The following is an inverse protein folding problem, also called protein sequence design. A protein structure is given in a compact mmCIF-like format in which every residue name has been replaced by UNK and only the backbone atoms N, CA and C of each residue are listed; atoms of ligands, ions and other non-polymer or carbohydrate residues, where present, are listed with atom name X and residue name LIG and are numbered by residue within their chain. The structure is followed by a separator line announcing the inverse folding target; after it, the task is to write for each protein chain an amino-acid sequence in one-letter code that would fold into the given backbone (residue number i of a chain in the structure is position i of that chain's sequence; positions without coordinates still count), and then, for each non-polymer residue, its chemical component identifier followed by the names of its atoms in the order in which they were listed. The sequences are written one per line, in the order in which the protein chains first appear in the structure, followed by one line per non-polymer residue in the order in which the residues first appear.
data_IF_439790903475
#
_entry.id   IF_439790903475
#
_cell.length_a   1.000
_cell.length_b   1.000
_cell.length_c   1.000
_cell.angle_alpha   90.00
_cell.angle_beta   90.00
_cell.angle_gamma   90.00
#
_symmetry.space_group_name_H-M   'P 1'
#
loop_
_entity.id
_entity.type
_entity.pdbx_description
1 polymer ?
#
# COMPACT_ATOMS: atom_id res chain seq x y z
N UNK A 1 4.49 10.23 3.78
CA UNK A 1 4.55 10.77 4.67
C UNK A 1 3.04 10.37 4.84
N UNK A 2 2.53 9.64 6.01
CA UNK A 2 1.35 8.60 6.06
C UNK A 2 1.54 8.34 7.44
N UNK A 3 0.61 7.32 7.67
CA UNK A 3 0.56 6.48 9.13
C UNK A 3 2.10 5.93 8.99
N UNK A 4 2.22 5.17 8.61
CA UNK A 4 3.85 4.39 8.56
C UNK A 4 4.74 5.63 8.81
N UNK A 5 4.80 6.59 8.28
CA UNK A 5 5.92 7.72 8.75
C UNK A 5 5.56 8.25 10.31
N UNK A 6 4.39 8.65 9.98
CA UNK A 6 4.09 9.72 11.56
C UNK A 6 4.58 7.52 12.80
N UNK A 7 4.07 6.51 12.45
CA UNK A 7 4.81 5.99 13.75
C UNK A 7 6.15 5.33 13.43
N UNK A 8 6.72 5.74 12.00
CA UNK A 8 8.46 5.97 12.23
C UNK A 8 9.10 7.35 12.93
N UNK A 9 8.32 8.20 13.18
CA UNK A 9 8.39 8.96 13.57
C UNK A 9 8.39 8.98 15.45
N UNK A 10 7.48 8.19 15.88
CA UNK A 10 7.09 7.83 17.13
C UNK A 10 8.07 7.33 17.68
N UNK A 11 8.84 5.92 16.67
CA UNK A 11 9.64 4.86 17.36
C UNK A 11 10.73 5.38 17.09
N UNK A 12 11.56 6.91 17.02
CA UNK A 12 12.13 7.73 17.36
C UNK A 12 12.80 7.77 18.68
N UNK A 13 11.81 8.25 19.97
CA UNK A 13 11.58 7.63 21.18
C UNK A 13 12.12 6.88 21.50
N UNK A 14 12.58 6.35 22.90
CA UNK A 14 12.97 4.99 23.48
C UNK A 14 12.28 4.79 23.59
N UNK A 15 11.11 5.31 24.27
CA UNK A 15 9.59 4.64 24.84
C UNK A 15 9.10 4.06 23.49
N UNK A 16 9.22 3.79 23.01
CA UNK A 16 8.36 3.09 21.72
C UNK A 16 9.36 2.12 20.98
N UNK A 17 8.63 1.05 20.55
CA UNK A 17 9.06 0.06 19.74
C UNK A 17 8.06 -0.40 18.36
N UNK A 18 8.97 -0.21 17.43
CA UNK A 18 8.04 -0.08 16.49
C UNK A 18 8.26 -1.70 15.62
N UNK A 19 7.02 -2.45 14.99
CA UNK A 19 6.73 -3.55 14.32
C UNK A 19 5.44 -3.54 13.45
N UNK A 20 5.29 -4.54 12.86
CA UNK A 20 4.04 -4.83 12.23
C UNK A 20 3.33 -5.62 12.36
N UNK A 21 2.11 -5.61 12.30
CA UNK A 21 1.04 -6.14 12.77
C UNK A 21 1.25 -7.86 12.59
N UNK A 22 1.72 -7.82 11.20
CA UNK A 22 2.25 -9.23 10.89
C UNK A 22 3.52 -9.78 11.76
N UNK A 23 4.44 -9.20 11.95
CA UNK A 23 6.00 -9.37 12.16
C UNK A 23 5.63 -9.92 13.70
N UNK A 24 4.36 -8.49 14.35
CA UNK A 24 4.25 -9.76 15.96
C UNK A 24 3.50 -10.47 16.01
N UNK A 25 2.55 -10.94 15.26
CA UNK A 25 1.68 -12.29 15.15
C UNK A 25 2.39 -13.30 14.79
N UNK A 26 3.62 -13.45 14.23
CA UNK A 26 4.30 -14.38 13.88
C UNK A 26 5.79 -14.69 14.53
N UNK A 27 6.08 -13.95 15.37
CA UNK A 27 6.83 -13.80 16.33
C UNK A 27 6.60 -15.10 17.43
N UNK A 28 7.69 -15.71 17.86
CA UNK A 28 7.45 -17.21 18.57
C UNK A 28 7.93 -16.48 20.09
N UNK A 29 9.12 -15.36 20.04
CA UNK A 29 8.85 -14.11 21.30
C UNK A 29 8.66 -13.06 21.18
N UNK A 30 7.40 -12.48 21.37
CA UNK A 30 7.25 -11.11 21.13
C UNK A 30 7.94 -9.86 21.85
N UNK A 31 9.06 -10.61 23.17
CA UNK A 31 9.53 -9.24 24.17
C UNK A 31 10.68 -8.58 23.02
N UNK A 32 11.36 -9.82 22.20
CA UNK A 32 12.02 -9.10 20.97
C UNK A 32 11.75 -8.20 20.18
N UNK A 33 10.72 -8.26 19.96
CA UNK A 33 10.25 -6.96 19.42
C UNK A 33 10.28 -5.63 20.53
N UNK A 34 9.89 -5.59 21.27
CA UNK A 34 9.32 -5.21 22.47
C UNK A 34 10.99 -4.23 23.47
N UNK A 35 11.73 -4.98 23.35
CA UNK A 35 13.10 -4.93 24.18
C UNK A 35 12.78 -3.94 25.47
N UNK A 36 13.64 -2.49 25.39
CA UNK A 36 13.43 -2.10 26.76
C UNK A 36 11.87 -0.84 26.80
N UNK A 37 11.32 -1.27 25.45
CA UNK A 37 10.34 -0.18 25.35
C UNK A 37 9.22 0.09 25.99
N UNK A 38 8.06 0.78 26.09
CA UNK A 38 7.01 0.94 27.02
C UNK A 38 5.82 0.72 26.34
N UNK A 39 5.80 1.29 25.27
CA UNK A 39 5.33 1.22 23.89
C UNK A 39 5.20 0.10 23.11
N UNK A 40 4.26 -0.90 22.32
CA UNK A 40 4.45 -0.85 21.34
C UNK A 40 3.82 -0.60 19.63
N UNK A 41 4.13 -0.20 19.03
CA UNK A 41 3.92 0.61 17.70
C UNK A 41 3.92 -0.49 16.36
N UNK A 42 2.66 -1.23 16.05
CA UNK A 42 1.85 -2.16 15.27
C UNK A 42 1.60 -1.11 14.44
N UNK A 43 1.80 -1.19 12.99
CA UNK A 43 1.74 -0.89 11.88
C UNK A 43 0.96 -1.66 10.95
N UNK A 44 0.31 -1.01 9.83
CA UNK A 44 -0.36 -2.61 8.62
C UNK A 44 -1.59 -3.45 9.36
N UNK A 45 -2.20 -3.27 9.96
CA UNK A 45 -2.94 -4.05 10.71
C UNK A 45 -3.92 -4.78 9.63
N UNK A 46 -4.33 -3.95 8.31
CA UNK A 46 -5.10 -3.77 7.33
C UNK A 46 -4.25 -5.40 6.19
N UNK A 47 -3.10 -5.03 6.78
CA UNK A 47 -2.78 -6.42 5.81
C UNK A 47 -2.68 -7.82 6.28
N UNK A 48 -2.94 -7.65 7.40
CA UNK A 48 -3.26 -8.98 8.08
C UNK A 48 -4.40 -9.84 7.46
N UNK A 49 -3.67 -11.09 6.96
CA UNK A 49 -4.91 -11.81 6.12
C UNK A 49 -6.00 -12.71 7.45
N UNK A 50 -7.21 -12.08 7.59
CA UNK A 50 -8.22 -12.00 8.37
C UNK A 50 -9.28 -12.93 8.22
N UNK A 51 -9.70 -14.31 8.24
CA UNK A 51 -10.86 -14.93 7.81
C UNK A 51 -12.52 -13.96 7.72
N UNK A 52 -12.31 -13.13 9.48
CA UNK A 52 -13.57 -12.77 9.57
C UNK A 52 -13.16 -11.20 10.08
N UNK A 53 -13.73 -10.24 10.44
CA UNK A 53 -14.32 -8.75 11.08
C UNK A 53 -13.47 -9.43 12.75
N UNK A 54 -12.64 -8.99 12.91
CA UNK A 54 -11.71 -8.29 14.28
C UNK A 54 -11.02 -9.52 14.59
N UNK A 55 -10.65 -10.85 13.48
CA UNK A 55 -10.13 -11.55 14.05
C UNK A 55 -8.57 -11.60 14.13
N UNK A 56 -8.14 -10.12 12.86
CA UNK A 56 -6.36 -9.44 12.90
C UNK A 56 -6.36 -8.81 14.95
N UNK A 57 -7.40 -8.19 14.89
CA UNK A 57 -7.04 -7.29 16.12
C UNK A 57 -6.71 -8.65 17.55
N UNK A 58 -7.58 -9.39 17.32
CA UNK A 58 -7.19 -11.11 18.39
C UNK A 58 -6.22 -11.21 18.74
N UNK A 59 -5.48 -11.38 17.04
CA UNK A 59 -3.83 -12.20 16.90
C UNK A 59 -3.20 -11.29 17.63
N UNK A 60 -3.58 -9.79 17.10
CA UNK A 60 -2.68 -8.65 17.83
C UNK A 60 -2.42 -9.03 19.56
N UNK A 61 -3.63 -9.13 20.37
CA UNK A 61 -3.81 -8.75 21.52
C UNK A 61 -3.41 -10.26 21.90
N UNK A 62 -3.54 -11.10 21.74
CA UNK A 62 -2.92 -12.50 22.02
C UNK A 62 -1.41 -12.27 22.27
N UNK A 63 -1.03 -11.64 21.18
CA UNK A 63 1.05 -11.28 21.47
C UNK A 63 1.24 -10.14 22.82
N UNK A 64 0.28 -9.52 22.43
CA UNK A 64 0.32 -8.43 23.82
C UNK A 64 -0.10 -8.95 24.91
N UNK A 65 -0.78 -10.26 25.37
CA UNK A 65 -1.24 -10.66 26.57
C UNK A 65 0.20 -11.73 26.37
N UNK A 66 0.97 -12.58 25.73
CA UNK A 66 2.61 -12.98 25.74
C UNK A 66 3.41 -11.80 26.45
N UNK A 67 2.57 -10.30 26.34
CA UNK A 67 4.21 -9.54 27.25
C UNK A 67 3.63 -8.47 28.21
N UNK A 68 2.94 -9.29 28.87
CA UNK A 68 1.52 -9.12 30.10
C UNK A 68 0.96 -7.18 30.14
N UNK A 69 0.91 -7.36 28.37
CA UNK A 69 -0.55 -5.81 27.90
C UNK A 69 0.25 -4.64 28.38
N UNK A 70 1.53 -4.18 27.32
CA UNK A 70 1.84 -2.82 27.57
C UNK A 70 0.86 -2.07 26.97
N UNK A 71 0.91 -1.09 27.33
CA UNK A 71 1.00 0.30 26.22
C UNK A 71 0.85 0.22 24.64
N UNK A 72 0.28 0.18 23.55
CA UNK A 72 0.52 0.12 22.44
C UNK A 72 -0.73 1.11 21.30
N UNK A 73 0.10 1.92 20.17
CA UNK A 73 -0.59 2.14 19.32
C UNK A 73 -0.31 1.31 18.25
N UNK A 74 -2.16 1.16 17.37
CA UNK A 74 -2.55 0.44 16.55
C UNK A 74 -2.85 1.15 15.17
N UNK A 75 -2.29 0.65 14.31
CA UNK A 75 -2.39 1.96 12.97
C UNK A 75 -2.99 0.69 11.78
N UNK A 76 -4.17 0.76 11.19
CA UNK A 76 -5.27 0.51 10.69
C UNK A 76 -6.10 1.10 9.49
N UNK A 77 -6.77 0.51 8.45
CA UNK A 77 -8.23 1.42 8.21
C UNK A 77 -8.82 1.30 9.16
N UNK A 78 -9.92 2.28 8.95
CA UNK A 78 -11.11 2.53 10.13
C UNK A 78 -12.22 0.67 10.09
N UNK A 79 -12.11 0.40 8.92
CA UNK A 79 -12.82 -1.02 8.02
C UNK A 79 -12.17 -2.08 9.13
N UNK A 80 -10.70 -1.87 9.69
CA UNK A 80 -10.66 -3.13 10.18
C UNK A 80 -10.55 -3.34 11.69
N UNK A 81 -10.59 -2.24 12.30
CA UNK A 81 -10.76 -2.86 13.85
C UNK A 81 -12.03 -2.02 14.35
N UNK A 82 -12.56 -1.15 13.61
CA UNK A 82 -13.94 -0.42 14.61
C UNK A 82 -15.17 -1.78 14.03
N UNK A 83 -15.15 -3.39 13.55
CA UNK A 83 -16.28 -4.02 14.12
C UNK A 83 -16.71 -3.94 15.48
N UNK A 84 -17.57 -4.58 15.96
CA UNK A 84 -17.89 -4.45 17.31
C UNK A 84 -17.09 -5.01 17.99
N UNK A 85 -16.89 -6.34 17.70
CA UNK A 85 -15.51 -7.38 17.75
C UNK A 85 -14.57 -6.78 18.53
N UNK A 86 -13.96 -5.87 17.30
CA UNK A 86 -12.74 -5.21 17.87
C UNK A 86 -12.21 -4.60 18.63
N UNK A 87 -13.53 -3.62 18.85
CA UNK A 87 -13.40 -2.55 20.19
C UNK A 87 -13.73 -3.39 21.66
N UNK A 88 -14.51 -4.44 21.73
CA UNK A 88 -15.43 -4.96 22.80
C UNK A 88 -13.71 -5.69 23.65
N UNK A 89 -12.74 -6.65 22.43
CA UNK A 89 -11.69 -7.31 22.63
C UNK A 89 -10.54 -6.60 23.55
N UNK A 90 -10.62 -5.45 22.92
CA UNK A 90 -9.15 -4.58 23.49
C UNK A 90 -10.09 -3.80 25.10
N UNK A 91 -11.55 -3.54 24.50
CA UNK A 91 -12.01 -3.41 26.38
C UNK A 91 -11.70 -4.54 26.98
N UNK A 92 -12.12 -5.88 26.58
CA UNK A 92 -12.09 -6.80 27.91
C UNK A 92 -10.34 -7.10 28.18
N UNK A 93 -9.59 -6.89 27.37
CA UNK A 93 -8.24 -7.16 28.04
C UNK A 93 -7.38 -6.08 28.49
N UNK A 94 -7.87 -4.81 28.06
CA UNK A 94 -6.77 -3.27 29.01
C UNK A 94 -8.43 -2.76 29.88
N UNK A 95 -9.31 -3.33 30.28
CA UNK A 95 -10.75 -2.90 30.87
C UNK A 95 -10.50 -1.08 30.92
N UNK A 96 -10.13 -0.44 29.26
CA UNK A 96 -10.00 0.86 28.98
C UNK A 96 -10.55 1.03 27.83
N UNK A 97 -11.45 1.42 27.20
CA UNK A 97 -11.88 2.03 25.89
C UNK A 97 -10.62 2.43 25.21
N UNK A 98 -10.35 1.74 23.76
CA UNK A 98 -9.40 2.72 23.08
C UNK A 98 -9.68 3.96 22.25
N UNK A 99 -8.35 4.50 22.76
CA UNK A 99 -8.04 5.92 22.21
C UNK A 99 -8.17 5.92 20.37
N UNK A 100 -9.33 6.18 19.57
CA UNK A 100 -9.12 6.76 18.07
C UNK A 100 -8.72 7.96 17.97
N UNK A 101 -8.00 7.78 16.91
CA UNK A 101 -7.23 8.54 16.45
C UNK A 101 -7.53 8.79 14.75
N UNK A 102 -7.95 10.17 14.02
CA UNK A 102 -8.02 10.33 12.66
C UNK A 102 -6.49 10.78 12.42
N UNK A 103 -5.71 10.67 11.29
CA UNK A 103 -5.00 11.46 10.04
C UNK A 103 -5.95 12.71 9.14
N UNK A 104 -6.21 13.56 9.49
CA UNK A 104 -6.67 14.53 8.81
C UNK A 104 -6.28 14.76 7.46
N UNK A 105 -6.47 14.77 6.51
CA UNK A 105 -5.78 15.39 4.92
C UNK A 105 -5.17 16.49 5.28
N UNK A 106 -4.07 16.56 4.43
CA UNK A 106 -3.62 17.98 4.61
C UNK A 106 -4.34 19.27 4.30
N UNK A 107 -3.90 20.11 5.37
CA UNK A 107 -4.16 21.46 5.00
C UNK A 107 -3.42 22.01 3.69
N UNK A 108 -4.14 23.01 2.99
CA UNK A 108 -3.49 23.82 1.94
C UNK A 108 -2.63 24.41 1.76
N UNK A 109 -1.69 24.73 2.75
CA UNK A 109 -0.75 25.04 3.82
C UNK A 109 0.07 24.63 3.84
N UNK A 110 0.31 23.02 4.32
CA UNK A 110 0.95 21.86 4.55
C UNK A 110 1.14 21.61 3.13
N UNK A 111 0.06 21.27 2.54
CA UNK A 111 -0.29 20.65 1.07
C UNK A 111 1.08 21.55 0.09
N UNK A 112 0.96 23.08 0.34
CA UNK A 112 1.77 24.03 -0.51
C UNK A 112 3.28 23.91 0.55
N UNK A 113 3.29 23.77 1.02
CA UNK A 113 4.96 23.83 1.94
C UNK A 113 5.31 22.15 1.37
N UNK A 114 4.73 21.14 1.69
CA UNK A 114 5.25 19.91 0.83
C UNK A 114 5.76 20.16 -0.54
N UNK A 115 4.63 20.54 -1.30
CA UNK A 115 5.00 20.71 -2.63
C UNK A 115 6.06 22.03 -2.95
N UNK A 116 6.33 22.88 -2.29
CA UNK A 116 7.17 24.22 -2.11
C UNK A 116 8.67 23.10 -2.15
N UNK A 117 8.57 22.18 -1.31
CA UNK A 117 10.13 21.55 -0.62
C UNK A 117 10.39 20.43 -1.76
N UNK A 118 9.56 20.43 -2.89
CA UNK A 118 9.43 19.03 -3.61
C UNK A 118 9.91 19.67 -4.67
N UNK A 119 9.26 20.81 -5.39
CA UNK A 119 8.73 21.30 -6.42
C UNK A 119 9.90 22.78 -6.61
N UNK A 120 10.32 23.68 -5.62
CA UNK A 120 10.33 25.17 -5.40
C UNK A 120 8.98 25.85 -5.43
N UNK A 121 8.77 27.06 -5.28
CA UNK A 121 7.73 28.21 -5.00
C UNK A 121 7.21 28.15 -5.98
N UNK A 122 7.69 28.54 -7.06
CA UNK A 122 6.46 28.64 -8.54
C UNK A 122 5.95 27.37 -8.83
N UNK A 123 6.53 26.49 -8.76
CA UNK A 123 5.91 25.56 -9.34
C UNK A 123 4.82 25.25 -8.51
N UNK A 124 5.11 25.13 -7.25
CA UNK A 124 4.06 24.83 -6.30
C UNK A 124 2.61 25.60 -6.40
N UNK A 125 3.11 26.91 -6.56
CA UNK A 125 1.85 27.80 -7.03
C UNK A 125 1.03 27.16 -8.09
N UNK A 126 1.81 26.68 -9.43
CA UNK A 126 1.55 26.59 -10.86
C UNK A 126 0.47 25.23 -10.03
N UNK A 127 0.87 24.32 -9.21
CA UNK A 127 0.23 22.62 -9.27
C UNK A 127 -0.78 23.13 -8.61
N UNK A 128 -0.83 24.12 -7.33
CA UNK A 128 -2.46 24.51 -6.54
C UNK A 128 -3.21 24.72 -7.25
N UNK A 129 -2.95 25.80 -8.05
CA UNK A 129 -3.62 26.30 -8.96
C UNK A 129 -4.52 25.70 -10.25
N UNK A 130 -3.83 24.82 -10.96
CA UNK A 130 -4.20 23.81 -11.43
C UNK A 130 -4.99 22.89 -11.39
N UNK A 131 -4.78 22.54 -10.25
CA UNK A 131 -5.80 21.03 -9.45
C UNK A 131 -6.88 21.91 -8.54
N UNK A 132 -6.93 23.18 -8.46
CA UNK A 132 -7.94 24.26 -7.87
C UNK A 132 -9.02 24.55 -8.85
N UNK A 133 -8.52 25.02 -9.77
CA UNK A 133 -9.01 25.70 -11.17
C UNK A 133 -10.12 24.30 -11.85
N UNK A 134 -9.60 22.78 -11.68
CA UNK A 134 -9.76 21.48 -12.55
C UNK A 134 -10.79 20.78 -11.42
N UNK A 135 -11.21 21.28 -10.70
CA UNK A 135 -12.03 20.64 -9.34
C UNK A 135 -10.94 19.07 -8.72
N UNK A 136 -9.35 19.14 -8.89
CA UNK A 136 -8.88 18.19 -8.58
C UNK A 136 -8.08 18.71 -7.08
N UNK A 137 -9.06 19.67 -5.89
CA UNK A 137 -7.85 19.67 -4.70
C UNK A 137 -8.08 18.48 -3.71
N UNK A 138 -8.77 17.62 -3.81
CA UNK A 138 -9.18 16.51 -3.21
C UNK A 138 -7.83 15.57 -3.12
N UNK A 139 -6.83 16.11 -4.43
CA UNK A 139 -5.70 15.58 -4.61
C UNK A 139 -4.54 16.05 -3.35
N UNK A 140 -4.74 17.23 -3.11
CA UNK A 140 -4.09 18.46 -2.05
C UNK A 140 -3.90 17.50 -0.73
N UNK A 141 -5.04 16.89 -0.37
CA UNK A 141 -4.93 16.53 0.85
C UNK A 141 -4.00 15.28 1.28
N UNK A 142 -3.52 14.40 0.47
CA UNK A 142 -3.20 13.19 0.48
C UNK A 142 -1.47 13.70 -0.10
N UNK A 143 -0.42 13.61 0.87
CA UNK A 143 0.61 13.18 1.01
C UNK A 143 1.43 12.51 -0.16
N UNK A 144 0.67 11.22 0.05
CA UNK A 144 1.25 10.14 -1.15
C UNK A 144 1.16 11.07 -2.17
N UNK A 145 -0.14 11.59 -2.62
CA UNK A 145 -0.76 11.89 -3.66
C UNK A 145 0.21 13.11 -4.58
N UNK A 146 0.46 14.33 -3.48
CA UNK A 146 1.31 15.42 -3.81
C UNK A 146 2.60 14.98 -4.02
N UNK A 147 3.07 13.77 -3.51
CA UNK A 147 4.38 13.33 -4.17
C UNK A 147 4.25 12.81 -5.82
N UNK A 148 3.22 12.59 -5.94
CA UNK A 148 2.90 11.69 -7.57
C UNK A 148 3.03 12.92 -8.45
N UNK A 149 1.90 13.98 -8.20
CA UNK A 149 2.09 15.16 -8.46
C UNK A 149 3.26 15.67 -8.73
N UNK A 150 3.98 15.99 -7.58
CA UNK A 150 5.62 16.36 -7.28
C UNK A 150 6.33 16.07 -9.36
N UNK A 151 6.06 14.43 -8.76
CA UNK A 151 6.90 13.77 -10.42
C UNK A 151 6.45 14.29 -11.77
N UNK A 152 5.25 14.25 -11.15
CA UNK A 152 4.42 14.47 -12.41
C UNK A 152 4.69 16.00 -13.27
N UNK A 153 4.73 16.82 -12.37
CA UNK A 153 5.24 18.51 -12.50
C UNK A 153 6.63 18.18 -13.49
N UNK A 154 7.39 17.92 -12.76
CA UNK A 154 8.97 17.92 -13.15
C UNK A 154 8.85 17.05 -14.54
N UNK A 155 8.26 16.35 -15.13
CA UNK A 155 8.28 15.57 -16.10
C UNK A 155 7.52 16.13 -17.40
N UNK A 156 6.34 17.03 -17.28
CA UNK A 156 5.90 17.43 -18.37
C UNK A 156 4.92 18.45 -17.77
N UNK A 157 3.65 18.29 -18.59
CA UNK A 157 1.96 18.95 -18.33
C UNK A 157 1.34 18.25 -16.85
N UNK A 158 0.65 19.28 -15.94
CA UNK A 158 0.07 18.93 -14.99
C UNK A 158 -1.31 18.11 -15.54
N UNK A 159 -1.97 17.39 -15.54
CA UNK A 159 -3.38 16.47 -15.78
C UNK A 159 -4.23 16.84 -15.66
N UNK A 160 -5.56 17.21 -16.95
CA UNK A 160 -6.17 17.76 -16.23
C UNK A 160 -7.79 16.81 -16.11
N UNK A 161 -7.54 15.55 -15.42
CA UNK A 161 -8.32 14.65 -15.05
C UNK A 161 -7.64 14.01 -13.55
N UNK A 162 -8.78 13.16 -12.90
CA UNK A 162 -7.94 11.84 -12.21
C UNK A 162 -7.52 10.66 -13.23
N UNK A 163 -7.95 10.61 -14.16
CA UNK A 163 -7.58 9.42 -14.79
C UNK A 163 -6.67 9.78 -15.93
N UNK A 164 -6.26 11.34 -16.49
CA UNK A 164 -5.00 11.60 -16.58
C UNK A 164 -3.52 11.58 -15.73
N UNK A 165 -3.90 11.93 -14.46
CA UNK A 165 -2.92 12.01 -13.20
C UNK A 165 -2.94 10.61 -13.63
N UNK A 166 -3.41 9.25 -13.17
CA UNK A 166 -3.00 7.98 -12.94
C UNK A 166 -1.94 7.61 -14.54
N UNK A 167 -2.97 8.08 -15.95
CA UNK A 167 -2.01 7.32 -17.04
C UNK A 167 -0.41 8.19 -16.48
N UNK A 168 -0.40 9.36 -16.53
CA UNK A 168 0.47 10.15 -16.55
C UNK A 168 2.04 9.62 -15.53
N UNK A 169 1.45 9.35 -13.91
CA UNK A 169 1.75 8.48 -13.10
C UNK A 169 2.48 7.39 -13.63
N UNK A 170 1.70 6.34 -14.09
CA UNK A 170 2.17 4.84 -14.87
C UNK A 170 3.14 5.96 -15.61
N UNK A 171 3.41 6.18 -16.66
CA UNK A 171 4.20 6.65 -17.48
C UNK A 171 5.80 6.93 -16.74
N UNK A 172 5.68 7.97 -15.85
CA UNK A 172 6.51 8.51 -15.14
C UNK A 172 7.23 6.67 -14.06
N UNK A 173 6.18 6.63 -13.75
CA UNK A 173 6.93 5.15 -12.81
C UNK A 173 7.29 3.96 -13.37
N UNK A 174 7.24 3.77 -14.91
CA UNK A 174 7.23 3.03 -15.91
C UNK A 174 8.94 2.88 -15.93
N UNK A 175 9.29 4.29 -16.01
CA UNK A 175 10.91 4.67 -16.39
C UNK A 175 11.55 4.00 -15.45
N UNK A 176 12.77 3.29 -15.93
CA UNK A 176 13.83 2.36 -15.49
C UNK A 176 14.48 3.36 -14.37
N UNK A 177 14.50 2.53 -13.60
CA UNK A 177 16.00 2.46 -11.92
C UNK A 177 16.70 2.08 -12.19
N UNK A 178 17.29 1.10 -13.57
CA UNK A 178 18.28 0.40 -13.72
C UNK A 178 18.81 0.46 -14.82
N UNK A 179 19.59 1.19 -16.05
CA UNK A 179 19.92 0.77 -17.37
C UNK A 179 20.95 -0.14 -17.35
N UNK A 180 20.15 -1.25 -17.68
CA UNK A 180 20.21 -2.55 -18.17
C UNK A 180 19.90 -2.69 -19.60
N UNK A 181 21.53 -2.52 -20.14
CA UNK A 181 21.39 -2.58 -20.90
C UNK A 181 21.69 -4.41 -21.49
N UNK A 182 20.62 -4.63 -22.80
CA UNK A 182 20.58 -5.94 -23.49
C UNK A 182 19.14 -6.50 -23.73
N UNK A 183 18.55 -6.85 -24.64
CA UNK A 183 17.52 -7.41 -25.34
C UNK A 183 16.12 -7.07 -25.24
N UNK A 184 15.26 -7.20 -26.19
CA UNK A 184 13.58 -6.81 -26.68
C UNK A 184 13.37 -6.32 -25.64
N UNK A 185 13.17 -4.89 -25.20
CA UNK A 185 12.07 -4.60 -24.47
C UNK A 185 10.71 -4.84 -24.98
N UNK A 186 10.07 -5.70 -23.55
CA UNK A 186 8.66 -5.77 -24.24
C UNK A 186 7.59 -4.55 -24.10
N UNK A 187 6.73 -4.39 -24.95
CA UNK A 187 5.98 -3.07 -25.56
C UNK A 187 5.18 -2.49 -23.77
N UNK A 188 5.03 -0.98 -24.61
CA UNK A 188 4.46 -0.61 -23.05
C UNK A 188 3.35 -1.16 -22.47
N UNK A 189 2.38 -1.86 -23.41
CA UNK A 189 1.42 -2.48 -22.90
C UNK A 189 1.35 -3.47 -22.36
N UNK A 190 2.34 -4.79 -22.86
CA UNK A 190 2.60 -6.09 -22.01
C UNK A 190 3.36 -5.78 -20.66
N UNK A 191 3.55 -4.63 -20.07
CA UNK A 191 4.65 -4.18 -18.96
C UNK A 191 3.00 -3.83 -18.34
N UNK A 192 2.20 -3.10 -18.32
CA UNK A 192 0.88 -2.30 -17.66
C UNK A 192 0.25 -3.52 -17.65
N UNK A 193 -0.37 -4.64 -18.76
CA UNK A 193 -1.24 -5.43 -18.70
C UNK A 193 -0.60 -6.06 -17.30
N UNK A 194 1.18 -6.97 -17.21
CA UNK A 194 1.63 -7.57 -16.29
C UNK A 194 1.15 -6.97 -15.58
N UNK A 195 1.75 -5.69 -14.82
CA UNK A 195 1.60 -4.99 -13.53
C UNK A 195 0.66 -4.82 -13.12
N UNK A 196 -0.66 -4.67 -13.89
CA UNK A 196 -2.08 -4.86 -14.26
C UNK A 196 -2.63 -5.94 -13.71
N UNK A 197 -2.31 -7.14 -14.17
CA UNK A 197 -2.58 -8.59 -13.44
C UNK A 197 -2.41 -9.01 -12.62
N UNK A 198 -0.64 -8.58 -11.78
CA UNK A 198 0.04 -8.83 -10.36
C UNK A 198 -0.69 -7.86 -9.71
N UNK A 199 -1.18 -7.00 -9.61
CA UNK A 199 -1.82 -5.78 -8.60
C UNK A 199 -3.51 -6.70 -8.58
N UNK A 200 -4.04 -6.41 -9.76
CA UNK A 200 -5.34 -6.80 -9.51
C UNK A 200 -5.43 -8.54 -8.57
N UNK A 201 -4.55 -9.51 -8.47
CA UNK A 201 -4.33 -10.63 -8.04
C UNK A 201 -4.34 -10.10 -6.58
N UNK A 202 -2.89 -9.45 -6.46
CA UNK A 202 -3.15 -8.67 -4.70
C UNK A 202 -4.40 -8.50 -4.17
N UNK A 203 -4.69 -7.50 -4.72
CA UNK A 203 -5.60 -6.37 -3.98
C UNK A 203 -6.83 -7.48 -3.55
N UNK A 204 -7.42 -8.97 -4.96
CA UNK A 204 -8.56 -9.44 -4.92
C UNK A 204 -8.17 -10.51 -4.06
N UNK A 205 -6.98 -11.14 -4.10
CA UNK A 205 -6.82 -12.00 -2.51
C UNK A 205 -6.17 -11.80 -1.14
N UNK A 206 -5.99 -10.25 -0.91
CA UNK A 206 -5.82 -9.50 0.20
C UNK A 206 -3.95 -9.90 0.43
N UNK A 207 -3.55 -10.58 -0.76
CA UNK A 207 -1.82 -10.79 -0.82
C UNK A 207 -1.12 -9.16 -0.48
N UNK A 208 -0.15 -9.54 0.59
CA UNK A 208 0.53 -8.07 0.47
C UNK A 208 1.87 -7.86 -0.85
N UNK A 209 2.26 -9.10 -1.50
CA UNK A 209 3.22 -9.09 -2.50
C UNK A 209 3.03 -10.23 -3.17
N UNK A 210 3.74 -10.36 -4.25
CA UNK A 210 4.36 -11.38 -5.20
C UNK A 210 5.99 -11.89 -5.00
N UNK A 211 5.57 -13.00 -5.37
CA UNK A 211 7.60 -13.47 -5.08
C UNK A 211 7.88 -14.55 -6.27
N UNK A 212 9.44 -14.52 -6.87
CA UNK A 212 9.72 -15.08 -7.27
C UNK A 212 10.03 -17.06 -6.78
N UNK A 213 10.18 -16.83 -5.50
CA UNK A 213 10.07 -18.21 -5.08
C UNK A 213 9.21 -18.88 -5.16
N UNK A 214 9.38 -20.14 -5.58
CA UNK A 214 8.24 -20.97 -6.07
C UNK A 214 8.50 -21.96 -4.78
N UNK A 215 7.13 -22.93 -4.02
CA UNK A 215 7.54 -23.73 -3.20
C UNK A 215 6.87 -23.78 -1.63
N UNK A 216 7.08 -24.09 -0.60
CA UNK A 216 6.60 -24.98 0.73
C UNK A 216 6.97 -23.71 1.71
N UNK A 217 7.66 -22.58 1.04
CA UNK A 217 7.86 -21.07 2.10
C UNK A 217 6.72 -19.81 1.52
N UNK A 218 5.85 -20.64 0.58
CA UNK A 218 4.77 -19.20 0.42
C UNK A 218 3.94 -19.46 1.24
N UNK A 219 4.12 -17.94 1.84
CA UNK A 219 3.14 -17.84 2.93
C UNK A 219 1.59 -17.55 2.27
N UNK A 220 0.66 -18.07 3.00
CA UNK A 220 -0.62 -17.81 2.63
C UNK A 220 -1.20 -15.92 1.79
N UNK A 221 -0.40 -14.97 2.37
CA UNK A 221 -0.01 -14.00 1.75
C UNK A 221 0.50 -13.61 0.58
N UNK A 222 1.04 -14.34 0.01
CA UNK A 222 2.47 -14.00 -1.09
C UNK A 222 1.51 -14.65 -2.36
N UNK A 223 1.86 -13.88 -3.36
CA UNK A 223 1.21 -14.75 -4.71
C UNK A 223 2.76 -15.49 -5.58
N UNK A 224 2.88 -16.49 -6.13
CA UNK A 224 3.71 -16.63 -6.81
C UNK A 224 3.51 -16.04 -8.06
N UNK A 225 5.20 -15.49 -8.54
CA UNK A 225 4.99 -14.78 -9.86
C UNK A 225 4.46 -15.51 -11.01
N UNK A 226 4.82 -16.99 -10.86
CA UNK A 226 4.21 -18.41 -11.79
C UNK A 226 2.72 -18.27 -12.18
N UNK A 227 2.12 -17.90 -10.81
CA UNK A 227 0.73 -18.26 -10.93
C UNK A 227 0.06 -16.89 -11.70
N UNK A 228 0.93 -16.19 -11.80
CA UNK A 228 0.98 -14.30 -12.16
C UNK A 228 1.14 -14.67 -13.88
N UNK A 229 1.81 -14.96 -14.23
CA UNK A 229 2.59 -15.52 -15.38
C UNK A 229 1.48 -16.12 -16.67
N UNK A 230 0.88 -16.82 -16.00
CA UNK A 230 -0.65 -17.69 -16.45
C UNK A 230 -2.04 -16.71 -16.31
N UNK A 231 -2.06 -15.74 -16.40
CA UNK A 231 -2.88 -15.02 -16.38
C UNK A 231 -3.11 -14.23 -17.53
N UNK A 232 -4.07 -13.78 -18.24
CA UNK A 232 -3.74 -13.21 -19.47
C UNK A 232 -3.02 -11.80 -19.04
N UNK A 233 -1.69 -11.58 -20.09
CA UNK A 233 -1.22 -10.47 -19.87
C UNK A 233 -0.25 -10.03 -18.88
N UNK A 234 -0.02 -11.96 -18.24
CA UNK A 234 0.82 -11.66 -16.99
C UNK A 234 2.11 -11.99 -17.44
N UNK A 235 2.66 -12.18 -18.37
CA UNK A 235 3.82 -13.33 -19.37
C UNK A 235 5.34 -12.33 -19.23
N UNK A 236 5.02 -10.95 -19.15
CA UNK A 236 6.09 -9.82 -18.82
C UNK A 236 6.13 -9.80 -17.74
N UNK A 237 5.67 -10.02 -16.74
CA UNK A 237 5.87 -9.58 -15.41
C UNK A 237 7.21 -9.38 -14.39
N UNK A 238 8.07 -10.52 -15.01
CA UNK A 238 9.55 -10.34 -14.31
C UNK A 238 10.54 -8.92 -15.45
N UNK A 239 9.90 -8.73 -16.17
CA UNK A 239 10.68 -7.31 -16.91
C UNK A 239 9.88 -6.62 -16.21
N UNK A 240 8.51 -6.38 -15.73
CA UNK A 240 8.00 -5.35 -15.54
C UNK A 240 8.35 -4.71 -13.80
N UNK A 241 8.85 -5.95 -13.11
CA UNK A 241 9.13 -5.93 -11.96
C UNK A 241 10.23 -5.08 -11.57
N UNK A 242 11.29 -4.62 -12.34
CA UNK A 242 12.55 -3.97 -12.65
C UNK A 242 11.96 -2.41 -12.71
N UNK A 243 10.91 -1.54 -12.75
CA UNK A 243 9.83 -0.71 -13.31
C UNK A 243 9.69 -0.66 -11.22
N UNK A 244 9.82 1.34 -11.43
CA UNK A 244 9.56 2.13 -10.30
C UNK A 244 7.62 1.47 -10.28
N UNK A 245 6.78 0.97 -10.95
CA UNK A 245 5.35 0.38 -10.43
C UNK A 245 5.85 -0.81 -9.12
N UNK A 246 7.20 -1.32 -9.03
CA UNK A 246 7.02 -2.12 -8.29
C UNK A 246 8.25 -1.75 -6.75
N UNK A 247 7.67 -1.80 -5.71
CA UNK A 247 8.90 -1.43 -4.50
C UNK A 247 9.32 -2.99 -4.49
N UNK A 248 10.11 -3.11 -3.66
CA UNK A 248 10.56 -4.63 -3.20
C UNK A 248 10.05 -4.56 -1.56
N UNK A 249 9.53 -5.58 -1.26
CA UNK A 249 8.97 -6.10 -0.06
C UNK A 249 10.05 -7.10 0.90
N UNK A 250 11.18 -7.24 0.57
CA UNK A 250 11.71 -8.54 1.16
C UNK A 250 12.30 -9.25 0.01
N UNK A 251 13.39 -9.93 0.44
CA UNK A 251 14.03 -10.73 -0.55
C UNK A 251 13.22 -11.42 -1.63
N UNK A 252 13.24 -11.43 -2.47
CA UNK A 252 12.54 -11.48 -3.78
C UNK A 252 10.90 -11.57 -3.99
N UNK A 253 10.61 -10.33 -2.88
CA UNK A 253 9.05 -10.64 -2.28
C UNK A 253 9.15 -8.37 -3.20
N UNK A 254 7.86 -8.71 -3.89
CA UNK A 254 7.78 -7.23 -4.65
C UNK A 254 6.36 -6.75 -4.14
N UNK A 255 6.10 -5.60 -3.53
CA UNK A 255 4.73 -4.91 -4.19
C UNK A 255 4.55 -4.32 -4.71
N UNK A 256 3.41 -3.12 -4.88
CA UNK A 256 2.99 -2.12 -5.64
C UNK A 256 3.67 -0.94 -4.73
N UNK A 257 3.77 0.41 -5.72
CA UNK A 257 4.77 1.08 -5.21
C UNK A 257 3.74 2.42 -4.89
N UNK A 258 2.54 2.19 -4.98
CA UNK A 258 1.89 3.44 -4.72
C UNK A 258 0.29 2.42 -4.86
N UNK A 259 -0.66 2.37 -3.60
CA UNK A 259 -1.56 1.52 -3.56
C UNK A 259 -2.71 1.89 -4.43
N UNK A 260 -2.82 3.40 -4.83
CA UNK A 260 -4.01 4.26 -6.27
C UNK A 260 -3.61 3.65 -7.24
N UNK A 261 -2.11 3.47 -7.53
CA UNK A 261 -2.13 2.93 -9.05
C UNK A 261 -2.00 1.77 -9.14
N UNK A 262 -1.67 1.21 -8.25
CA UNK A 262 -2.06 -0.55 -8.12
C UNK A 262 -3.69 -0.98 -8.21
N UNK A 263 -4.59 0.01 -7.55
CA UNK A 263 -5.87 -0.20 -7.86
C UNK A 263 -6.13 0.37 -9.00
N UNK A 264 -5.88 1.11 -9.86
CA UNK A 264 -5.98 1.87 -11.05
C UNK A 264 -5.52 1.10 -12.09
N UNK A 265 -4.36 0.27 -12.04
CA UNK A 265 -4.29 -0.26 -13.02
C UNK A 265 -4.73 -2.04 -13.07
N UNK A 266 -5.07 -2.57 -11.86
CA UNK A 266 -5.89 -3.28 -11.90
C UNK A 266 -6.94 -3.38 -11.95
N UNK A 267 -8.08 -2.30 -12.39
CA UNK A 267 -8.96 -2.42 -12.37
C UNK A 267 -9.31 -2.11 -14.01
N UNK A 268 -7.96 -1.16 -14.51
CA UNK A 268 -7.79 -1.01 -16.06
C UNK A 268 -7.59 -2.93 -16.83
N UNK A 269 -6.96 -3.40 -16.14
CA UNK A 269 -6.30 -4.81 -16.31
C UNK A 269 -7.59 -5.53 -16.39
N UNK A 270 -8.43 -5.71 -15.30
CA UNK A 270 -9.78 -6.40 -15.21
C UNK A 270 -10.78 -5.48 -16.15
N UNK A 271 -10.58 -4.70 -16.68
CA UNK A 271 -11.85 -4.15 -17.19
C UNK A 271 -11.47 -4.63 -18.95
N UNK A 272 -9.99 -4.68 -18.90
CA UNK A 272 -9.88 -5.00 -20.48
C UNK A 272 -10.28 -6.44 -20.69
N UNK A 273 -10.57 -7.41 -20.15
CA UNK A 273 -10.65 -8.60 -19.33
C UNK A 273 -12.39 -9.13 -20.31
N UNK A 274 -12.84 -9.65 -21.15
CA UNK A 274 -14.18 -9.93 -21.52
C UNK A 274 -14.85 -10.54 -20.53
N UNK A 275 -16.09 -10.31 -20.27
CA UNK A 275 -16.76 -11.18 -19.12
C UNK A 275 -16.58 -12.72 -20.44
N UNK A 276 -16.92 -13.84 -19.82
CA UNK A 276 -17.24 -14.84 -20.25
C UNK A 276 -18.94 -14.70 -20.44
N UNK A 277 -19.10 -15.59 -21.05
CA UNK A 277 -20.83 -15.11 -21.99
C UNK A 277 -21.38 -16.51 -20.60
N UNK A 278 -22.62 -15.74 -19.87
CA UNK A 278 -23.24 -15.87 -19.26
C UNK A 278 -23.43 -17.33 -19.68
N UNK A 279 -23.88 -18.80 -18.84
CA UNK A 279 -23.74 -20.00 -19.26
C UNK A 279 -25.16 -20.30 -19.39
N UNK A 280 -25.65 -20.77 -20.70
CA UNK A 280 -26.80 -21.06 -21.26
C UNK A 280 -27.86 -21.54 -20.35
N UNK A 281 -28.92 -20.65 -20.11
CA UNK A 281 -30.01 -21.25 -18.86
C UNK A 281 -30.59 -22.64 -19.72
N UNK A 282 -30.47 -23.70 -19.17
CA UNK A 282 -30.74 -25.52 -19.31
C UNK A 282 -32.38 -24.51 -19.37
N UNK A 283 -33.21 -24.84 -20.64
CA UNK A 283 -34.51 -24.56 -20.89
C UNK A 283 -35.22 -26.45 -20.09
#
# INVERSE_FOLDING_TARGET
MGKSTLLEWLATDRLYALCTARKLINRSDPHSLLGNATVLVVDSLDEVNAQRDGDAVDHVLRKLGELDYPLFVLACRVADWRSATGREAIYEQYEQEPYELHLDPLREADAFALLQQNVGMEHARSIVKHLNERGLQGFLGNPQTLNLVSEIAKNGRLPDTKGELFEQAVNVLREETRASKSSKQPAKKDILDAAGAAFASMILTGSEAISRVSGSFSSETTISITEICKLPGGEFLAQALDKRLFNGAGIDRFTYAHRSIGEFLGARWLSSRKRPAPPPMNS
#
